data_IF_718952776579
#
_entry.id   IF_718952776579
#
_cell.length_a   1.000
_cell.length_b   1.000
_cell.length_c   1.000
_cell.angle_alpha   90.00
_cell.angle_beta   90.00
_cell.angle_gamma   90.00
#
_symmetry.space_group_name_H-M   'P 1'
#
loop_
_entity.id
_entity.type
_entity.pdbx_description
1 polymer ?
#
# COMPACT_ATOMS: atom_id res chain seq x y z
N UNK A 1 12.83 7.36 -51.62
CA UNK A 1 13.28 8.32 -50.23
C UNK A 1 11.97 9.27 -49.98
N UNK A 2 11.77 9.42 -48.85
CA UNK A 2 11.67 8.76 -47.21
C UNK A 2 10.33 9.16 -47.17
N UNK A 3 9.83 8.00 -46.35
CA UNK A 3 8.24 7.76 -45.55
C UNK A 3 8.42 7.61 -44.09
N UNK A 4 9.78 7.40 -43.66
CA UNK A 4 10.22 6.69 -42.33
C UNK A 4 10.25 7.78 -41.20
N UNK A 5 10.46 9.24 -41.25
CA UNK A 5 10.85 9.51 -40.38
C UNK A 5 9.80 10.64 -39.45
N UNK A 6 8.66 10.45 -40.11
CA UNK A 6 7.45 11.25 -39.78
C UNK A 6 6.58 10.36 -38.46
N UNK A 7 6.74 9.13 -37.84
CA UNK A 7 5.55 8.17 -37.32
C UNK A 7 6.47 8.67 -35.89
N UNK A 8 8.00 8.94 -35.87
CA UNK A 8 8.81 8.54 -34.61
C UNK A 8 8.54 10.12 -34.15
N UNK A 9 8.46 10.93 -34.45
CA UNK A 9 7.99 12.48 -34.01
C UNK A 9 6.52 12.19 -33.23
N UNK A 10 5.70 11.75 -34.11
CA UNK A 10 4.29 12.11 -33.17
C UNK A 10 4.54 11.47 -31.59
N UNK A 11 5.25 10.02 -31.67
CA UNK A 11 5.09 9.59 -30.25
C UNK A 11 6.11 9.79 -29.62
N UNK A 12 7.18 10.92 -29.99
CA UNK A 12 7.71 11.38 -28.78
C UNK A 12 7.15 12.74 -28.38
N UNK A 13 6.29 13.69 -29.18
CA UNK A 13 5.67 14.83 -28.68
C UNK A 13 4.97 14.49 -27.67
N UNK A 14 4.09 12.87 -27.93
CA UNK A 14 2.42 12.52 -27.06
C UNK A 14 3.46 12.11 -25.89
N UNK A 15 4.71 11.57 -25.77
CA UNK A 15 4.72 11.07 -24.59
C UNK A 15 5.48 12.14 -23.63
N UNK A 16 6.35 13.29 -24.47
CA UNK A 16 6.45 14.43 -23.54
C UNK A 16 5.10 15.18 -22.96
N UNK A 17 4.02 15.32 -23.58
CA UNK A 17 2.71 15.86 -23.23
C UNK A 17 2.16 14.91 -21.95
N UNK A 18 2.31 13.47 -22.02
CA UNK A 18 1.95 12.85 -21.01
C UNK A 18 2.96 12.88 -19.69
N UNK A 19 4.32 12.86 -20.02
CA UNK A 19 4.83 13.14 -18.96
C UNK A 19 4.83 14.70 -17.96
N UNK A 20 4.63 15.86 -18.63
CA UNK A 20 4.37 16.79 -18.48
C UNK A 20 3.07 17.05 -17.58
N UNK A 21 2.08 16.18 -17.56
CA UNK A 21 0.85 16.04 -16.84
C UNK A 21 0.84 15.21 -16.21
N UNK A 22 1.64 14.00 -16.20
CA UNK A 22 1.87 13.37 -15.37
C UNK A 22 2.27 14.22 -13.87
N UNK A 23 3.91 14.55 -14.19
CA UNK A 23 4.29 15.36 -13.37
C UNK A 23 3.54 16.23 -12.70
N UNK A 24 2.33 17.35 -13.32
CA UNK A 24 1.48 17.67 -12.30
C UNK A 24 0.74 17.43 -11.88
N UNK A 25 0.01 16.20 -12.03
CA UNK A 25 -1.04 15.21 -11.03
C UNK A 25 0.05 14.87 -9.80
N UNK A 26 1.30 14.68 -9.63
CA UNK A 26 2.28 14.26 -8.94
C UNK A 26 2.01 15.23 -8.19
N UNK A 27 2.57 17.00 -8.58
CA UNK A 27 2.69 17.71 -7.54
C UNK A 27 1.65 18.02 -6.66
N UNK A 28 0.38 18.07 -7.34
CA UNK A 28 -0.98 17.83 -6.85
C UNK A 28 -1.26 16.81 -5.41
N UNK A 29 -0.90 15.72 -5.86
CA UNK A 29 -1.01 14.51 -5.39
C UNK A 29 -0.11 14.52 -3.99
N UNK A 30 0.77 14.93 -4.11
CA UNK A 30 2.04 15.73 -3.57
C UNK A 30 1.43 16.42 -2.28
N UNK A 31 0.79 17.38 -2.33
CA UNK A 31 0.44 18.15 -1.67
C UNK A 31 -1.12 17.94 -0.83
N UNK A 32 -1.73 17.41 -1.79
CA UNK A 32 -2.96 16.75 -0.86
C UNK A 32 -3.05 15.51 -0.02
N UNK A 33 -1.62 14.66 -0.10
CA UNK A 33 -0.99 13.29 0.63
C UNK A 33 -0.73 14.17 2.19
N UNK A 34 -0.16 15.03 2.01
CA UNK A 34 0.50 16.15 2.82
C UNK A 34 -0.18 16.48 3.81
N UNK A 35 -1.04 17.40 3.28
CA UNK A 35 -2.09 18.13 3.92
C UNK A 35 -2.92 16.83 4.52
N UNK A 36 -3.55 15.72 3.92
CA UNK A 36 -3.96 14.33 4.59
C UNK A 36 -3.71 14.03 5.88
N UNK A 37 -1.70 13.46 5.70
CA UNK A 37 -0.91 13.19 6.46
C UNK A 37 -1.00 14.23 7.77
N UNK A 38 -1.13 15.72 7.77
CA UNK A 38 -0.75 16.55 8.91
C UNK A 38 -2.47 16.34 9.75
N UNK A 39 -3.55 16.29 8.95
CA UNK A 39 -4.79 16.43 9.44
C UNK A 39 -5.02 15.28 10.36
N UNK A 40 -4.75 13.48 9.78
CA UNK A 40 -4.54 12.29 10.83
C UNK A 40 -3.52 12.13 11.84
N UNK A 41 -2.10 12.97 11.40
CA UNK A 41 -1.30 13.59 12.78
C UNK A 41 -1.80 14.02 13.85
N UNK A 42 -2.76 15.03 13.24
CA UNK A 42 -3.52 16.05 14.23
C UNK A 42 -4.88 15.49 15.55
N UNK A 43 -5.64 14.53 14.44
CA UNK A 43 -6.42 13.67 14.84
C UNK A 43 -6.15 12.50 15.51
N UNK A 44 -4.35 12.26 15.54
CA UNK A 44 -4.06 11.21 16.58
C UNK A 44 -3.31 11.83 18.07
N UNK A 45 -3.34 13.14 17.83
CA UNK A 45 -2.56 13.65 18.74
C UNK A 45 -3.97 14.21 19.84
N UNK A 46 -5.11 14.23 19.37
CA UNK A 46 -6.61 14.53 19.75
C UNK A 46 -6.61 13.19 20.83
N UNK A 47 -6.75 11.74 20.03
CA UNK A 47 -6.94 10.71 20.54
C UNK A 47 -6.02 10.30 21.34
N UNK A 48 -4.62 10.67 21.91
CA UNK A 48 -4.00 10.39 22.82
C UNK A 48 -4.29 10.84 24.01
N UNK A 49 -4.93 11.73 24.33
CA UNK A 49 -5.30 12.86 25.35
C UNK A 49 -6.92 11.91 26.17
N UNK A 50 -7.75 11.15 25.03
CA UNK A 50 -8.62 10.39 25.36
C UNK A 50 -8.33 9.03 25.71
N UNK A 51 -9.78 8.59 26.84
CA UNK A 51 -9.22 6.87 27.16
C UNK A 51 -9.65 6.29 25.99
N UNK A 52 -8.79 6.25 24.88
CA UNK A 52 -9.68 5.57 23.78
C UNK A 52 -9.16 4.22 23.20
N UNK A 53 -9.82 2.95 22.55
CA UNK A 53 -9.28 1.54 22.84
C UNK A 53 -8.35 1.64 21.63
N UNK A 54 -7.57 0.54 22.10
CA UNK A 54 -6.20 0.70 21.06
C UNK A 54 -6.69 -0.11 19.85
N UNK A 55 -7.30 -0.23 19.49
CA UNK A 55 -7.68 -0.91 18.25
C UNK A 55 -7.76 0.77 17.55
N UNK A 56 -8.38 2.05 17.73
CA UNK A 56 -8.68 2.67 17.21
C UNK A 56 -7.28 3.27 16.70
N UNK A 57 -6.51 3.19 17.69
CA UNK A 57 -4.99 4.07 17.61
C UNK A 57 -4.19 3.36 16.83
N UNK A 58 -4.55 1.96 17.06
CA UNK A 58 -3.52 1.42 15.82
C UNK A 58 -4.07 1.68 14.27
N UNK A 59 -4.88 1.20 13.93
CA UNK A 59 -5.81 1.81 12.83
C UNK A 59 -5.24 2.82 12.62
N UNK A 60 -4.92 4.07 13.18
CA UNK A 60 -5.26 5.53 12.63
C UNK A 60 -3.32 5.62 12.34
N UNK A 61 -2.32 4.66 13.65
CA UNK A 61 -1.26 4.48 13.02
C UNK A 61 -0.71 3.68 11.73
N UNK A 62 -1.34 3.03 11.65
CA UNK A 62 -1.39 1.83 10.24
C UNK A 62 -1.83 2.85 8.61
N UNK A 63 -2.54 3.47 9.28
CA UNK A 63 -3.22 4.52 8.14
C UNK A 63 -2.41 5.64 7.35
N UNK A 64 -1.54 6.21 9.03
CA UNK A 64 -0.49 6.95 8.33
C UNK A 64 0.78 6.10 8.07
N UNK A 65 1.12 5.38 8.57
CA UNK A 65 2.13 4.19 7.86
C UNK A 65 2.24 3.73 6.08
N UNK A 66 0.48 3.75 6.01
CA UNK A 66 0.47 3.67 4.71
C UNK A 66 0.46 5.05 3.62
N UNK A 67 -0.08 6.03 4.59
CA UNK A 67 0.83 7.48 3.74
C UNK A 67 1.43 8.02 3.37
N UNK A 68 3.05 7.72 4.60
CA UNK A 68 3.74 7.81 4.44
C UNK A 68 4.75 7.30 3.40
N UNK A 69 4.59 5.53 3.29
CA UNK A 69 4.51 4.92 2.30
C UNK A 69 4.15 5.66 0.59
N UNK A 70 3.05 5.91 0.55
CA UNK A 70 2.77 6.77 -0.92
C UNK A 70 3.93 7.68 -1.10
N UNK A 71 3.74 8.51 -0.05
CA UNK A 71 4.29 10.02 -0.45
C UNK A 71 5.58 9.58 -0.77
N UNK A 72 6.30 8.57 0.17
CA UNK A 72 7.55 8.04 -0.33
C UNK A 72 7.57 7.55 -1.98
N UNK A 73 6.81 6.88 -2.31
CA UNK A 73 6.83 6.56 -3.76
C UNK A 73 6.53 7.64 -4.41
N UNK A 74 5.85 8.65 -4.50
CA UNK A 74 5.69 9.53 -5.04
C UNK A 74 6.94 10.63 -5.21
N UNK A 75 7.85 10.79 -4.09
CA UNK A 75 9.29 11.74 -4.28
C UNK A 75 10.27 10.54 -5.00
N UNK A 76 10.07 9.46 -4.80
CA UNK A 76 10.82 8.69 -5.85
C UNK A 76 10.36 9.11 -7.59
N UNK A 77 9.31 8.79 -7.70
CA UNK A 77 9.01 9.28 -8.82
C UNK A 77 9.84 10.63 -9.39
N UNK A 78 9.33 11.55 -8.45
CA UNK A 78 9.97 13.02 -8.91
C UNK A 78 11.36 13.57 -9.15
N UNK A 79 11.86 12.65 -7.94
CA UNK A 79 13.52 12.10 -8.61
C UNK A 79 13.93 11.83 -9.43
N UNK A 80 13.71 10.35 -9.68
CA UNK A 80 14.58 9.37 -10.87
C UNK A 80 13.90 9.94 -12.53
N UNK A 81 12.45 10.81 -12.31
CA UNK A 81 11.75 11.13 -13.75
C UNK A 81 11.56 9.79 -14.88
N UNK A 82 12.45 8.19 -14.42
CA UNK A 82 12.39 7.10 -15.29
C UNK A 82 12.49 6.27 -14.12
N UNK A 83 11.39 5.84 -13.40
CA UNK A 83 11.34 4.37 -12.22
C UNK A 83 12.01 3.12 -13.53
N UNK A 84 13.21 3.03 -12.62
CA UNK A 84 13.20 1.42 -12.77
C UNK A 84 11.79 0.60 -12.19
N UNK A 85 11.41 -0.10 -13.40
CA UNK A 85 10.03 -0.78 -13.44
C UNK A 85 10.16 -1.53 -12.45
N UNK A 86 11.36 -2.71 -12.28
CA UNK A 86 12.08 -3.64 -11.67
C UNK A 86 11.23 -2.90 -10.22
N UNK A 87 12.08 -2.15 -9.67
CA UNK A 87 11.63 -1.64 -8.12
C UNK A 87 10.53 -0.64 -7.85
N UNK A 88 10.04 -0.31 -9.07
CA UNK A 88 8.14 -0.26 -8.34
C UNK A 88 7.55 -1.57 -8.32
N UNK A 89 7.74 -2.16 -9.18
CA UNK A 89 6.86 -3.71 -8.78
C UNK A 89 7.04 -3.94 -7.55
N UNK A 90 8.12 -4.19 -7.21
CA UNK A 90 8.51 -4.65 -5.78
C UNK A 90 8.01 -3.97 -4.64
N UNK A 91 8.26 -1.88 -5.14
CA UNK A 91 7.40 -1.74 -3.74
C UNK A 91 5.68 -1.64 -4.04
N UNK A 92 5.36 -1.65 -5.20
CA UNK A 92 3.88 -1.48 -5.39
C UNK A 92 3.48 -2.79 -4.95
N UNK A 93 3.98 -3.98 -4.88
CA UNK A 93 3.50 -5.55 -4.31
C UNK A 93 3.52 -5.03 -2.55
N UNK A 94 4.45 -4.77 -2.28
CA UNK A 94 4.48 -4.14 -0.56
C UNK A 94 3.90 -3.67 -0.11
N UNK A 95 3.67 -2.29 -0.96
CA UNK A 95 2.56 -1.32 -0.57
C UNK A 95 0.98 -1.91 -0.78
N UNK A 96 0.63 -2.57 -1.92
CA UNK A 96 -0.62 -3.41 -1.74
C UNK A 96 -0.97 -4.07 -0.21
N UNK A 97 0.40 -4.98 -0.45
CA UNK A 97 0.22 -6.19 0.57
C UNK A 97 0.05 -5.24 2.36
N UNK A 98 0.22 -4.49 2.06
CA UNK A 98 0.60 -3.24 3.85
C UNK A 98 -1.00 -2.61 3.51
N UNK A 99 -1.91 -2.58 2.39
CA UNK A 99 -3.19 -1.86 2.31
C UNK A 99 -4.35 -2.99 2.56
N UNK A 100 -3.78 -3.76 2.38
CA UNK A 100 -4.54 -5.43 2.38
C UNK A 100 -4.17 -5.88 4.20
N UNK A 101 -3.30 -5.43 4.13
CA UNK A 101 -3.00 -6.16 5.91
C UNK A 101 -4.20 -4.63 6.59
N UNK A 102 -3.60 -3.20 5.97
CA UNK A 102 -4.15 -1.91 7.19
C UNK A 102 -6.26 -2.50 7.18
N UNK A 103 -6.71 -2.92 5.59
CA UNK A 103 -8.00 -2.93 5.92
C UNK A 103 -8.65 -4.39 6.47
N UNK A 104 -7.98 -4.92 6.32
CA UNK A 104 -8.26 -6.28 7.70
C UNK A 104 -7.80 -6.17 8.86
N UNK A 105 -6.95 -5.08 9.35
CA UNK A 105 -6.91 -5.04 11.09
C UNK A 105 -8.17 -3.69 10.81
N UNK A 106 -8.67 -3.04 10.06
CA UNK A 106 -9.97 -2.01 10.34
C UNK A 106 -10.83 -2.91 10.86
N UNK A 107 -11.43 -3.98 9.82
CA UNK A 107 -12.53 -4.43 9.71
C UNK A 107 -12.76 -5.30 10.68
N UNK A 108 -11.76 -5.76 11.28
CA UNK A 108 -12.25 -7.68 12.04
C UNK A 108 -12.63 -7.05 13.29
N UNK A 109 -14.16 -7.60 13.90
CA UNK A 109 -14.21 -8.35 14.59
C UNK A 109 -13.45 -8.61 15.51
N UNK A 110 -12.93 -8.68 16.78
CA UNK A 110 -11.94 -9.12 17.36
C UNK A 110 -12.41 -10.70 17.59
N UNK A 111 -14.08 -10.69 17.52
CA UNK A 111 -14.61 -12.19 18.00
C UNK A 111 -14.25 -13.45 16.64
N UNK A 112 -14.21 -12.60 15.21
CA UNK A 112 -14.03 -13.41 14.30
C UNK A 112 -12.84 -13.62 14.20
N UNK A 113 -11.81 -12.76 14.40
CA UNK A 113 -10.18 -12.94 14.55
C UNK A 113 -10.07 -13.75 15.41
N UNK A 114 -10.86 -14.13 16.64
CA UNK A 114 -10.06 -15.23 17.72
C UNK A 114 -10.86 -16.68 17.11
N UNK A 115 -12.39 -16.57 16.04
CA UNK A 115 -12.65 -17.78 15.34
C UNK A 115 -11.60 -17.78 14.31
N UNK A 116 -11.01 -17.44 13.66
CA UNK A 116 -10.15 -17.92 12.40
C UNK A 116 -8.76 -18.07 13.20
N UNK A 117 -8.46 -18.01 14.33
CA UNK A 117 -7.20 -18.03 14.63
C UNK A 117 -7.33 -19.44 15.34
N UNK A 118 -8.57 -19.86 15.70
CA UNK A 118 -8.75 -20.96 16.09
C UNK A 118 -9.22 -22.33 15.59
N UNK A 119 -9.85 -21.57 14.42
CA UNK A 119 -10.09 -22.60 12.94
C UNK A 119 -8.59 -22.95 12.77
N UNK A 120 -7.65 -21.97 12.57
CA UNK A 120 -6.37 -22.35 12.15
C UNK A 120 -5.94 -22.84 12.64
N UNK A 121 -5.60 -22.87 14.09
CA UNK A 121 -4.98 -24.07 15.12
C UNK A 121 -5.42 -25.23 14.85
N UNK A 122 -7.17 -25.25 14.80
CA UNK A 122 -7.63 -26.41 14.79
C UNK A 122 -7.04 -27.62 13.81
N UNK A 123 -7.05 -26.88 12.23
CA UNK A 123 -6.40 -27.11 11.13
C UNK A 123 -5.32 -27.77 11.12
N UNK A 124 -4.62 -26.64 11.75
CA UNK A 124 -2.63 -27.07 11.86
C UNK A 124 -2.88 -28.21 12.80
N UNK A 125 -3.77 -28.70 13.57
CA UNK A 125 -3.17 -29.37 14.57
C UNK A 125 -4.09 -30.53 13.90
N UNK A 126 -4.94 -30.70 13.04
CA UNK A 126 -5.07 -31.83 12.54
C UNK A 126 -4.35 -32.36 11.35
N UNK A 127 -4.11 -31.47 10.82
CA UNK A 127 -2.46 -31.44 9.33
C UNK A 127 -1.34 -31.92 10.10
N UNK A 128 -1.21 -31.63 11.01
CA UNK A 128 0.06 -32.07 11.95
C UNK A 128 -0.01 -33.65 12.28
N UNK A 129 -1.44 -34.16 13.29
CA UNK A 129 -1.64 -35.14 13.75
C UNK A 129 -2.30 -36.13 12.35
N UNK A 130 -2.75 -35.52 11.48
CA UNK A 130 -3.04 -36.45 10.13
C UNK A 130 -1.99 -36.63 9.40
N UNK A 131 -1.23 -36.19 9.67
CA UNK A 131 0.14 -36.44 8.71
C UNK A 131 1.01 -37.16 9.29
N UNK A 132 1.17 -37.92 10.92
CA UNK A 132 1.53 -38.40 11.36
C UNK A 132 0.69 -39.98 10.99
N UNK A 133 -0.50 -39.99 10.95
CA UNK A 133 -1.40 -41.79 10.73
C UNK A 133 -0.62 -41.82 9.55
N UNK A 134 -0.48 -41.31 8.28
CA UNK A 134 -0.22 -41.65 7.21
C UNK A 134 1.12 -42.46 6.87
N UNK A 135 2.26 -42.66 8.06
CA UNK A 135 3.64 -43.52 7.74
C UNK A 135 4.01 -44.41 8.74
N UNK A 136 2.99 -44.93 9.28
CA UNK A 136 2.84 -46.29 9.99
C UNK A 136 2.14 -47.52 9.08
N UNK A 137 1.10 -46.71 7.49
CA UNK A 137 0.68 -47.90 7.20
C UNK A 137 1.88 -48.30 6.00
#
# INVERSE_FOLDING_TARGET
>A
MTKEGTHTKIHDIFRKMLECIQDMIIIFVCLALFMLMINVMLGLFKIMFQPVDFKIIASEIIFILVLIEVYRLLIIYLKEHRIAIDIMVEVGIVSTLREIILVGVLEIDPMLLAAISIFLISTLLLLRYGAIRIRED
#
